data_IF_124979021659
#
_entry.id   IF_124979021659
#
_cell.length_a   1.000
_cell.length_b   1.000
_cell.length_c   1.000
_cell.angle_alpha   90.00
_cell.angle_beta   90.00
_cell.angle_gamma   90.00
#
_symmetry.space_group_name_H-M   'P 1'
#
loop_
_entity.id
_entity.type
_entity.pdbx_description
1 polymer ?
#
# COMPACT_ATOMS: atom_id res chain seq x y z
N UNK A 1 35.15 10.41 -10.56
CA UNK A 1 34.32 9.68 -11.49
C UNK A 1 32.34 9.66 -10.73
N UNK A 2 32.31 10.96 -11.91
CA UNK A 2 30.79 11.15 -11.96
C UNK A 2 30.47 10.51 -12.89
N UNK A 3 29.34 9.44 -12.83
CA UNK A 3 27.99 8.90 -13.24
C UNK A 3 26.55 9.42 -13.73
N UNK A 4 25.98 10.39 -14.56
CA UNK A 4 25.04 10.79 -14.46
C UNK A 4 24.25 9.72 -14.67
N UNK A 5 22.97 10.08 -14.16
CA UNK A 5 21.53 9.41 -15.07
C UNK A 5 20.49 10.21 -14.85
N UNK A 6 20.21 11.30 -15.84
CA UNK A 6 19.33 11.91 -15.90
C UNK A 6 18.39 11.24 -16.43
N UNK A 7 17.42 10.93 -16.20
CA UNK A 7 16.55 10.57 -17.15
C UNK A 7 14.78 11.16 -17.14
N UNK A 8 14.65 12.05 -18.67
CA UNK A 8 13.58 13.14 -18.56
C UNK A 8 12.17 12.21 -18.80
N UNK A 9 11.31 12.88 -17.96
CA UNK A 9 10.07 13.36 -19.11
C UNK A 9 9.68 14.21 -18.83
N UNK A 10 9.64 15.52 -18.94
CA UNK A 10 8.59 16.77 -19.22
C UNK A 10 7.13 16.38 -19.87
N UNK A 11 6.22 16.46 -19.02
CA UNK A 11 5.10 16.46 -19.72
C UNK A 11 4.55 17.87 -19.19
N UNK A 12 4.88 18.85 -20.48
CA UNK A 12 3.95 19.75 -20.76
C UNK A 12 2.45 19.79 -20.14
N UNK A 13 2.15 20.33 -18.68
CA UNK A 13 0.73 19.61 -18.54
C UNK A 13 -0.18 21.27 -17.83
N UNK A 14 -1.07 21.46 -18.45
CA UNK A 14 -1.76 22.53 -18.10
C UNK A 14 -2.20 22.56 -16.94
N UNK A 15 -1.83 23.77 -16.09
CA UNK A 15 -2.00 24.12 -14.80
C UNK A 15 -3.36 24.52 -14.77
N UNK A 16 -4.27 22.52 -13.93
CA UNK A 16 -5.42 22.74 -13.66
C UNK A 16 -5.99 23.77 -12.56
N UNK A 17 -6.77 24.89 -13.07
CA UNK A 17 -7.38 25.86 -11.79
C UNK A 17 -7.11 24.79 -10.60
N UNK A 18 -6.79 25.74 -9.77
CA UNK A 18 -6.41 24.90 -8.71
C UNK A 18 -8.07 24.81 -7.78
N UNK A 19 -9.25 25.82 -7.97
CA UNK A 19 -9.99 24.86 -7.63
C UNK A 19 -10.91 23.58 -8.00
N UNK A 20 -10.26 23.34 -8.96
CA UNK A 20 -10.46 21.40 -9.88
C UNK A 20 -9.73 20.85 -8.90
N UNK A 21 -8.56 21.32 -8.29
CA UNK A 21 -7.41 20.26 -7.61
C UNK A 21 -8.16 20.13 -6.42
N UNK A 22 -8.72 21.19 -5.79
CA UNK A 22 -9.13 21.12 -4.29
C UNK A 22 -10.22 20.34 -4.79
N UNK A 23 -11.35 20.50 -5.58
CA UNK A 23 -12.35 19.57 -5.60
C UNK A 23 -12.21 17.74 -5.69
N UNK A 24 -11.25 17.53 -7.16
CA UNK A 24 -10.80 16.08 -6.89
C UNK A 24 -10.36 15.77 -5.75
N UNK A 25 -9.50 16.37 -5.03
CA UNK A 25 -8.84 16.02 -3.88
C UNK A 25 -9.83 15.73 -2.85
N UNK A 26 -10.92 16.81 -2.99
CA UNK A 26 -11.47 16.58 -1.08
C UNK A 26 -12.75 15.38 -2.09
N UNK A 27 -12.96 14.57 -3.69
CA UNK A 27 -13.57 13.38 -3.71
C UNK A 27 -12.98 12.16 -3.81
N UNK A 28 -11.20 12.50 -3.69
CA UNK A 28 -10.18 11.53 -3.26
C UNK A 28 -10.11 10.40 -2.05
N UNK A 29 -10.49 9.39 -1.99
CA UNK A 29 -10.96 8.16 -0.42
C UNK A 29 -9.67 7.85 -0.23
N UNK A 30 -9.65 6.79 0.36
CA UNK A 30 -8.63 6.14 0.86
C UNK A 30 -8.64 4.65 -0.25
N UNK A 31 -9.55 4.30 -0.66
CA UNK A 31 -9.61 3.29 -1.24
C UNK A 31 -9.01 3.58 -3.08
N UNK A 32 -8.72 5.11 -2.98
CA UNK A 32 -7.83 5.72 -4.54
C UNK A 32 -6.27 5.04 -3.96
N UNK A 33 -6.08 5.08 -2.49
CA UNK A 33 -4.51 5.05 -2.35
C UNK A 33 -3.94 3.67 -2.42
N UNK A 34 -5.21 2.08 -2.28
CA UNK A 34 -5.34 1.15 -2.10
C UNK A 34 -4.03 -0.01 -2.83
N UNK A 35 -4.29 1.05 -4.11
CA UNK A 35 -2.63 0.44 -4.95
C UNK A 35 -1.37 1.28 -4.30
N UNK A 36 -1.03 1.88 -3.58
CA UNK A 36 0.35 2.25 -3.51
C UNK A 36 0.36 2.19 -2.39
N UNK A 37 -0.35 1.53 -0.98
CA UNK A 37 0.46 1.39 0.49
C UNK A 37 1.52 0.79 0.68
N UNK A 38 2.01 -0.31 -0.79
CA UNK A 38 3.89 -0.65 -0.67
C UNK A 38 4.77 0.09 -1.36
N UNK A 39 4.42 1.64 -1.23
CA UNK A 39 5.36 2.42 -1.87
C UNK A 39 5.57 3.45 -0.77
N UNK A 40 6.50 3.73 -1.20
CA UNK A 40 6.83 5.17 0.10
C UNK A 40 6.01 6.41 -0.61
N UNK A 41 5.67 7.47 0.60
CA UNK A 41 4.61 8.56 0.19
C UNK A 41 5.08 9.43 -0.86
N UNK A 42 5.84 9.17 -1.39
CA UNK A 42 6.62 10.06 -2.29
C UNK A 42 6.40 9.38 -3.81
N UNK A 43 6.95 8.12 -3.31
CA UNK A 43 6.48 7.07 -5.14
C UNK A 43 4.68 7.43 -5.40
N UNK A 44 3.59 6.91 -3.99
CA UNK A 44 2.33 6.51 -3.59
C UNK A 44 1.69 8.46 -4.82
N UNK A 45 2.59 9.30 -4.46
CA UNK A 45 2.21 10.68 -4.58
C UNK A 45 2.42 10.76 -5.94
N UNK A 46 3.21 10.30 -6.52
CA UNK A 46 3.78 10.33 -7.83
C UNK A 46 2.74 9.23 -8.69
N UNK A 47 2.24 8.19 -8.52
CA UNK A 47 1.28 7.04 -9.14
C UNK A 47 0.18 7.87 -9.13
N UNK A 48 -0.43 8.29 -8.07
CA UNK A 48 -1.85 9.41 -8.12
C UNK A 48 -1.48 10.56 -8.62
N UNK A 49 -0.56 11.25 -8.87
CA UNK A 49 -0.35 12.44 -9.37
C UNK A 49 -0.93 13.62 -8.17
N UNK A 50 -0.28 13.25 -7.13
CA UNK A 50 -0.91 14.31 -5.89
C UNK A 50 0.48 14.60 -5.38
N UNK A 51 0.81 15.17 -4.08
CA UNK A 51 1.26 16.10 -3.34
C UNK A 51 1.40 15.11 -2.40
N UNK A 52 2.56 14.85 -1.79
CA UNK A 52 2.73 14.15 -0.43
C UNK A 52 1.63 14.70 0.98
N UNK A 53 1.60 16.15 1.06
CA UNK A 53 0.19 16.78 1.99
C UNK A 53 -0.70 16.66 1.59
N UNK A 54 -1.40 16.44 0.54
CA UNK A 54 -3.03 15.58 0.24
C UNK A 54 -2.97 14.15 0.24
N UNK A 55 -1.91 13.47 0.36
CA UNK A 55 -1.94 11.76 1.06
C UNK A 55 -1.88 12.10 2.65
N UNK A 56 -1.26 12.47 2.84
CA UNK A 56 -1.13 13.18 4.83
C UNK A 56 -2.76 13.55 5.07
N UNK A 57 -3.30 14.52 4.14
CA UNK A 57 -4.61 15.11 4.49
C UNK A 57 -5.91 13.66 4.57
N UNK A 58 -5.37 13.41 3.38
CA UNK A 58 -6.49 11.94 2.91
C UNK A 58 -6.48 11.05 4.45
N UNK A 59 -5.25 10.28 4.54
CA UNK A 59 -4.58 9.83 5.82
C UNK A 59 -5.46 10.05 7.12
N UNK A 60 -4.99 11.34 7.31
CA UNK A 60 -5.96 11.89 8.76
C UNK A 60 -7.22 12.10 8.77
N UNK A 61 -7.98 12.43 7.23
CA UNK A 61 -9.02 12.52 7.58
C UNK A 61 -10.16 10.87 7.72
N UNK A 62 -9.47 10.13 7.34
CA UNK A 62 -9.20 8.56 7.41
C UNK A 62 -8.94 7.70 9.10
N UNK A 63 -8.38 8.96 9.52
CA UNK A 63 -8.09 8.07 11.08
C UNK A 63 -6.45 6.99 10.97
N UNK A 64 -5.88 7.39 10.18
CA UNK A 64 -4.48 6.49 9.28
C UNK A 64 -3.58 7.91 10.17
N UNK A 65 -3.03 7.77 11.27
CA UNK A 65 -1.98 9.09 11.54
C UNK A 65 -0.69 8.95 11.31
N UNK A 66 -0.15 7.81 10.63
CA UNK A 66 0.80 7.65 9.50
C UNK A 66 0.65 6.87 8.36
N UNK A 67 1.18 7.03 7.58
CA UNK A 67 1.68 6.08 6.10
C UNK A 67 1.72 5.03 6.53
N UNK A 68 1.23 3.73 6.27
CA UNK A 68 1.54 2.17 6.92
C UNK A 68 2.56 1.63 6.00
N UNK A 69 3.62 2.46 5.64
CA UNK A 69 4.75 1.76 4.49
C UNK A 69 5.18 0.45 5.30
N UNK A 70 5.91 1.15 6.52
CA UNK A 70 7.02 0.14 7.12
C UNK A 70 6.39 -0.98 7.57
N UNK A 71 5.16 -0.92 8.37
CA UNK A 71 4.39 -1.98 9.37
C UNK A 71 3.71 -2.86 8.01
N UNK A 72 3.29 -2.29 7.02
CA UNK A 72 2.71 -2.82 5.84
C UNK A 72 3.74 -3.81 5.02
N UNK A 73 4.98 -3.18 4.79
CA UNK A 73 6.14 -3.85 4.44
C UNK A 73 6.61 -5.11 5.29
N UNK A 74 6.65 -4.40 6.58
CA UNK A 74 7.42 -6.17 7.57
C UNK A 74 6.09 -6.97 7.14
N UNK A 75 5.32 -7.27 7.52
CA UNK A 75 3.75 -7.43 7.68
C UNK A 75 4.03 -8.50 6.47
N UNK A 76 4.37 -8.10 5.15
CA UNK A 76 3.93 -8.35 3.61
C UNK A 76 5.55 -9.76 3.45
N UNK A 77 7.00 -9.24 4.14
CA UNK A 77 7.77 -10.17 4.44
C UNK A 77 7.39 -11.12 4.75
N UNK A 78 6.62 -11.02 5.98
CA UNK A 78 6.61 -12.38 7.04
C UNK A 78 5.42 -13.20 6.22
N UNK A 79 4.65 -12.72 5.81
CA UNK A 79 3.90 -13.62 4.78
C UNK A 79 4.57 -14.03 3.78
N UNK A 80 5.37 -13.69 3.13
CA UNK A 80 6.55 -14.29 2.20
C UNK A 80 7.06 -15.41 2.52
N UNK A 81 7.91 -15.20 3.73
CA UNK A 81 8.17 -15.70 4.48
C UNK A 81 7.66 -17.03 4.74
N UNK A 82 6.19 -17.25 5.88
CA UNK A 82 5.47 -18.16 6.03
C UNK A 82 4.62 -18.96 4.78
N UNK A 83 4.72 -18.28 3.48
CA UNK A 83 4.10 -18.91 2.59
C UNK A 83 4.93 -19.99 2.03
N UNK A 84 6.05 -20.09 2.43
CA UNK A 84 7.34 -21.17 1.84
C UNK A 84 7.03 -22.53 2.71
N UNK A 85 6.48 -22.08 3.78
CA UNK A 85 5.93 -22.71 5.38
C UNK A 85 4.82 -23.90 4.57
N UNK A 86 4.26 -23.00 3.83
CA UNK A 86 2.94 -24.11 3.27
C UNK A 86 3.19 -25.01 2.07
N UNK A 87 3.79 -25.39 2.00
CA UNK A 87 4.71 -26.77 0.80
C UNK A 87 5.28 -26.94 1.99
N UNK A 88 5.46 -27.19 3.41
CA UNK A 88 6.33 -28.01 4.31
C UNK A 88 5.42 -29.66 4.19
N UNK A 89 6.17 -30.60 4.34
CA UNK A 89 5.65 -32.02 4.55
C UNK A 89 4.61 -32.26 5.68
N UNK A 90 5.32 -31.34 7.01
CA UNK A 90 4.55 -31.37 8.38
C UNK A 90 2.68 -30.59 7.92
N UNK A 91 2.23 -31.16 8.46
CA UNK A 91 0.54 -30.58 8.51
C UNK A 91 0.27 -29.44 9.22
N UNK A 92 0.73 -30.19 10.77
CA UNK A 92 0.77 -28.52 11.58
C UNK A 92 1.10 -27.71 11.12
N UNK A 93 2.48 -27.44 10.79
CA UNK A 93 3.13 -26.49 10.58
C UNK A 93 2.38 -25.65 9.18
N UNK A 94 1.68 -26.25 8.08
CA UNK A 94 1.08 -25.66 6.79
C UNK A 94 -0.47 -25.08 7.61
N UNK A 95 -0.75 -25.85 8.80
CA UNK A 95 -2.16 -25.29 9.33
C UNK A 95 -1.44 -23.76 9.95
N UNK A 96 -1.14 -23.78 11.06
CA UNK A 96 -0.24 -22.74 11.93
C UNK A 96 0.40 -21.45 11.03
N UNK A 97 0.93 -21.50 9.55
CA UNK A 97 1.40 -20.79 8.65
C UNK A 97 0.35 -20.01 8.05
N UNK A 98 -0.69 -20.88 7.54
CA UNK A 98 -2.30 -20.35 7.19
C UNK A 98 -2.76 -19.39 8.35
N UNK A 99 -3.00 -19.87 9.63
CA UNK A 99 -3.50 -19.08 10.50
C UNK A 99 -2.83 -17.52 10.87
N UNK A 100 -1.22 -17.40 11.26
CA UNK A 100 -0.57 -16.43 10.82
C UNK A 100 -0.27 -16.08 9.91
N UNK A 101 -0.54 -16.40 8.67
CA UNK A 101 -0.50 -15.25 7.65
C UNK A 101 -1.95 -14.79 7.27
N UNK A 102 -2.78 -15.27 7.61
CA UNK A 102 -4.36 -14.38 7.74
C UNK A 102 -4.00 -13.45 9.00
N UNK A 103 -3.75 -14.10 10.02
CA UNK A 103 -3.35 -12.74 10.84
C UNK A 103 -2.65 -11.73 10.55
N UNK A 104 -1.61 -12.03 10.10
CA UNK A 104 -0.86 -10.76 9.25
C UNK A 104 -1.99 -9.79 8.20
N UNK A 105 -2.30 -10.25 7.69
CA UNK A 105 -3.27 -9.62 6.05
C UNK A 105 -4.02 -8.86 7.16
N UNK A 106 -4.67 -8.96 7.93
CA UNK A 106 -6.10 -8.19 8.85
C UNK A 106 -5.16 -7.47 9.27
N UNK A 107 -4.12 -7.43 10.13
CA UNK A 107 -3.39 -6.83 10.40
C UNK A 107 -2.99 -5.50 10.01
N UNK A 108 -2.50 -6.34 8.20
CA UNK A 108 -2.16 -4.79 6.96
C UNK A 108 -3.70 -4.27 6.91
N UNK A 109 -4.69 -4.94 6.91
CA UNK A 109 -5.62 -3.99 6.08
C UNK A 109 -6.11 -3.04 7.45
N UNK A 110 -6.24 -3.69 8.85
CA UNK A 110 -6.20 -2.74 9.90
C UNK A 110 -5.29 -1.23 9.70
N UNK A 111 -4.15 -2.17 9.54
CA UNK A 111 -3.00 -0.26 9.36
C UNK A 111 -3.65 0.66 8.17
N UNK A 112 -4.25 0.03 7.13
CA UNK A 112 -4.94 0.72 5.77
C UNK A 112 -6.06 1.55 6.32
N UNK A 113 -6.65 0.96 7.51
CA UNK A 113 -7.96 2.12 7.40
C UNK A 113 -9.00 1.26 7.42
N UNK A 114 -8.73 0.16 7.11
CA UNK A 114 -9.89 -0.78 6.91
C UNK A 114 -10.17 -1.24 5.15
N UNK A 115 -9.18 -0.37 4.36
CA UNK A 115 -9.20 -0.85 3.11
C UNK A 115 -8.38 -1.73 2.52
N UNK A 116 -8.61 -2.62 2.39
CA UNK A 116 -7.40 -3.95 1.10
C UNK A 116 -6.66 -3.37 0.14
N UNK A 117 -5.39 -3.52 0.75
CA UNK A 117 -4.53 -3.28 -0.14
C UNK A 117 -4.23 -3.67 -1.37
N UNK A 118 -4.55 -3.53 -2.40
CA UNK A 118 -4.17 -3.77 -3.81
C UNK A 118 -3.44 -4.03 -4.39
N UNK A 119 -1.84 -3.05 -3.60
CA UNK A 119 -0.66 -3.13 -3.88
C UNK A 119 0.20 -4.14 -3.39
N UNK A 120 -0.44 -5.02 -2.43
CA UNK A 120 0.17 -6.52 -1.73
C UNK A 120 -0.89 -7.62 -1.83
N UNK A 121 -0.31 -8.35 -1.97
CA UNK A 121 -0.30 -10.08 -2.33
C UNK A 121 -0.87 -10.38 -1.23
N UNK A 122 -2.54 -10.29 -1.07
CA UNK A 122 -3.46 -11.33 -0.04
C UNK A 122 -3.21 -12.56 -0.48
N UNK A 123 -3.13 -13.54 -0.19
CA UNK A 123 -3.64 -15.21 -0.33
C UNK A 123 -5.08 -15.13 0.26
N UNK A 124 -5.53 -15.56 -0.56
CA UNK A 124 -7.05 -16.11 -0.59
C UNK A 124 -7.06 -17.50 0.03
N UNK A 125 -7.22 -18.27 1.06
CA UNK A 125 -7.13 -19.13 1.06
C UNK A 125 -8.78 -19.70 1.31
N UNK A 126 -9.36 -20.49 0.06
CA UNK A 126 -10.97 -21.06 0.28
C UNK A 126 -10.39 -21.83 1.41
N UNK A 127 -12.03 -21.65 2.34
CA UNK A 127 -12.01 -22.83 3.02
C UNK A 127 -12.66 -23.95 2.26
N UNK A 128 -11.97 -25.34 2.14
CA UNK A 128 -12.59 -26.76 1.66
C UNK A 128 -12.77 -27.23 2.79
#
# INVERSE_FOLDING_TARGET
IELEAESKRASSAFKPNRQFQIKRIKKMTLNDLRGVFHLTIKDAAAEIGVSVSVIKAICRRERISYWPQRKVTSLAKRVEVLKKSLDSADPVVRKTSREDIQTFQRLIIECCGGVTPTGIQLLQFQEQ
#
